data_IF_885204789595
#
_entry.id   IF_885204789595
#
_cell.length_a   1.000
_cell.length_b   1.000
_cell.length_c   1.000
_cell.angle_alpha   90.00
_cell.angle_beta   90.00
_cell.angle_gamma   90.00
#
_symmetry.space_group_name_H-M   'P 1'
#
loop_
_entity.id
_entity.type
_entity.pdbx_description
1 polymer ?
#
# COMPACT_ATOMS: atom_id res chain seq x y z
N UNK A 1 -7.34 -1.91 12.57
CA UNK A 1 -6.96 -3.63 11.85
C UNK A 1 -7.15 -3.49 10.21
N UNK A 2 -6.81 -3.36 9.26
CA UNK A 2 -6.99 -3.36 7.89
C UNK A 2 -6.78 -5.07 7.25
N UNK A 3 -7.52 -5.63 6.68
CA UNK A 3 -6.92 -6.46 5.28
C UNK A 3 -7.50 -5.80 4.14
N UNK A 4 -6.37 -5.95 3.31
CA UNK A 4 -6.72 -4.71 2.11
C UNK A 4 -5.78 -5.11 0.80
N UNK A 5 -6.06 -4.89 -0.22
CA UNK A 5 -5.81 -5.63 -1.22
C UNK A 5 -4.17 -5.18 -1.69
N UNK A 6 -3.60 -4.22 -1.40
CA UNK A 6 -2.20 -3.32 -1.32
C UNK A 6 -1.75 -3.47 0.25
N UNK A 7 -0.45 -3.50 0.63
CA UNK A 7 0.06 -2.66 1.93
C UNK A 7 -0.39 -1.40 1.86
N UNK A 8 -1.11 -1.03 3.24
CA UNK A 8 -1.38 0.42 3.27
C UNK A 8 -0.93 1.52 2.99
N UNK A 9 -1.17 1.96 2.20
CA UNK A 9 -0.48 2.95 1.20
C UNK A 9 -0.75 4.29 1.68
N UNK A 10 -2.00 4.54 2.62
CA UNK A 10 -1.76 5.66 3.62
C UNK A 10 -0.91 5.93 4.46
N UNK A 11 -0.22 4.48 5.18
CA UNK A 11 0.70 5.10 5.82
C UNK A 11 1.94 5.88 5.28
N UNK A 12 2.28 5.49 3.90
CA UNK A 12 3.19 5.82 3.36
C UNK A 12 3.29 7.17 2.16
N UNK A 13 1.91 7.75 2.38
CA UNK A 13 1.65 8.76 1.63
C UNK A 13 2.03 9.82 1.88
N UNK A 14 2.92 10.86 1.60
CA UNK A 14 3.03 12.62 2.52
C UNK A 14 2.11 13.33 2.04
N UNK A 15 2.08 14.78 2.26
CA UNK A 15 1.66 15.95 1.81
C UNK A 15 2.08 16.07 0.37
N UNK A 16 3.74 15.95 0.10
CA UNK A 16 4.42 15.94 -1.51
C UNK A 16 3.64 15.32 -2.22
N UNK A 17 3.31 13.73 -1.88
CA UNK A 17 2.92 12.93 -2.73
C UNK A 17 1.64 13.15 -2.90
N UNK A 18 0.45 13.13 -1.97
CA UNK A 18 -0.84 13.84 -1.87
C UNK A 18 -0.86 14.96 -3.22
N UNK A 19 -0.17 15.83 -3.13
CA UNK A 19 -0.19 17.52 -3.24
C UNK A 19 0.17 16.79 -5.13
N UNK A 20 1.39 15.86 -5.53
CA UNK A 20 1.53 15.50 -6.59
C UNK A 20 0.47 14.55 -7.40
N UNK A 21 -0.30 13.99 -6.61
CA UNK A 21 -1.13 13.17 -7.43
C UNK A 21 -2.73 13.32 -7.39
N UNK A 22 -3.30 14.05 -6.47
CA UNK A 22 -4.46 14.36 -6.21
C UNK A 22 -4.43 15.14 -7.71
N UNK A 23 -5.64 15.21 -8.04
CA UNK A 23 -5.93 15.50 -9.25
C UNK A 23 -6.38 16.92 -9.09
N UNK A 24 -5.05 18.30 -9.66
CA UNK A 24 -5.83 19.47 -9.54
C UNK A 24 -7.09 19.90 -9.82
N UNK A 25 -7.27 19.81 -11.11
CA UNK A 25 -8.59 20.01 -11.97
C UNK A 25 -10.14 19.78 -10.91
N UNK A 26 -9.98 18.73 -9.83
CA UNK A 26 -10.94 18.14 -8.82
C UNK A 26 -11.79 19.13 -8.64
N UNK A 27 -12.88 19.38 -8.96
CA UNK A 27 -13.77 20.67 -8.06
C UNK A 27 -13.24 20.78 -6.85
N UNK A 28 -13.05 19.85 -6.13
CA UNK A 28 -13.22 20.23 -4.38
C UNK A 28 -11.59 19.83 -3.93
N UNK A 29 -10.58 19.85 -5.03
CA UNK A 29 -8.96 19.92 -4.77
C UNK A 29 -8.51 20.36 -3.83
N UNK A 30 -8.66 21.19 -2.94
CA UNK A 30 -7.79 21.72 -1.55
C UNK A 30 -8.79 21.50 -0.59
N UNK A 31 -10.07 21.61 -0.51
CA UNK A 31 -10.45 20.36 0.60
C UNK A 31 -10.69 19.61 0.64
N UNK A 32 -10.33 18.26 -0.42
CA UNK A 32 -10.08 17.05 -0.46
C UNK A 32 -8.46 16.59 0.11
N UNK A 33 -7.31 17.54 -0.56
CA UNK A 33 -6.05 17.49 -0.26
C UNK A 33 -5.93 17.86 1.64
N UNK A 34 -6.62 18.66 1.95
CA UNK A 34 -6.53 19.05 3.83
C UNK A 34 -7.39 18.62 4.58
N UNK A 35 -8.41 17.45 3.80
CA UNK A 35 -9.40 15.83 4.41
C UNK A 35 -8.12 14.71 4.59
N UNK A 36 -7.56 14.51 3.18
CA UNK A 36 -6.57 13.25 3.03
C UNK A 36 -5.36 13.62 3.99
N UNK A 37 -4.94 14.50 3.63
CA UNK A 37 -3.85 15.16 4.73
C UNK A 37 -3.57 15.14 6.17
N UNK A 38 -5.37 15.62 6.43
CA UNK A 38 -5.14 15.58 7.93
C UNK A 38 -5.39 13.97 7.90
N UNK A 39 -6.17 13.46 7.72
CA UNK A 39 -6.78 11.93 8.07
C UNK A 39 -5.35 10.63 7.77
N UNK A 40 -4.53 10.73 7.09
CA UNK A 40 -3.32 10.07 7.06
C UNK A 40 -2.19 10.53 7.84
N UNK A 41 -2.32 11.54 8.38
CA UNK A 41 -1.81 12.18 9.41
C UNK A 41 -1.40 11.38 10.69
N UNK A 42 -3.38 11.70 10.77
CA UNK A 42 -3.83 11.07 12.50
C UNK A 42 -3.70 9.33 12.12
N UNK A 43 -3.81 8.60 11.18
CA UNK A 43 -3.96 7.22 10.81
C UNK A 43 -2.99 7.12 11.21
N UNK A 44 -1.28 7.48 10.77
CA UNK A 44 0.30 7.09 10.92
C UNK A 44 0.63 6.85 12.33
N UNK A 45 -0.04 8.20 13.29
CA UNK A 45 0.41 8.31 14.63
C UNK A 45 -0.13 6.90 15.31
N UNK A 46 -2.56 6.73 15.19
CA UNK A 46 -2.65 5.85 16.03
C UNK A 46 -2.33 4.25 15.27
N UNK A 47 -2.01 4.23 14.15
CA UNK A 47 -1.85 2.81 13.50
C UNK A 47 -0.58 1.89 13.54
N UNK A 48 0.74 2.25 14.51
CA UNK A 48 1.68 1.76 14.77
C UNK A 48 1.65 0.25 14.89
N UNK A 49 0.56 -0.17 15.76
CA UNK A 49 0.62 -1.08 15.89
C UNK A 49 -0.39 -1.97 15.39
N UNK A 50 -1.23 -1.40 14.08
CA UNK A 50 -2.47 -1.61 13.38
C UNK A 50 -1.74 -3.08 12.53
N UNK A 51 -2.44 -4.49 12.62
CA UNK A 51 -2.36 -5.78 11.92
C UNK A 51 -2.91 -5.03 10.31
N UNK A 52 -2.05 -5.33 9.68
CA UNK A 52 -2.16 -4.90 8.18
C UNK A 52 -1.72 -6.31 7.11
N UNK A 53 -3.19 -7.21 6.15
CA UNK A 53 -2.70 -7.73 5.67
C UNK A 53 -3.04 -7.81 4.27
N UNK A 54 -2.27 -8.35 3.27
CA UNK A 54 -1.95 -7.61 1.98
C UNK A 54 -1.26 -9.16 1.29
N UNK A 55 -2.00 -8.97 -0.43
CA UNK A 55 -1.58 -9.92 -1.28
C UNK A 55 -0.24 -9.04 -2.05
N UNK A 56 0.67 -9.89 -1.87
CA UNK A 56 2.44 -10.07 -2.88
C UNK A 56 1.40 -10.00 -4.67
N UNK A 57 0.68 -10.74 -4.90
CA UNK A 57 0.07 -10.44 -6.28
C UNK A 57 -0.35 -9.52 -6.13
N UNK A 58 -1.63 -8.62 -6.38
CA UNK A 58 -1.99 -7.94 -5.89
C UNK A 58 -0.96 -6.34 -5.89
N UNK A 59 0.38 -6.04 -4.87
CA UNK A 59 1.41 -5.61 -5.21
C UNK A 59 2.05 -5.54 -6.08
N UNK A 60 2.34 -6.86 -6.88
CA UNK A 60 2.73 -6.70 -8.33
C UNK A 60 2.42 -6.10 -9.12
N UNK A 61 1.44 -6.58 -8.95
CA UNK A 61 0.23 -5.89 -10.32
C UNK A 61 0.21 -4.29 -10.15
N UNK A 62 0.26 -3.51 -8.82
CA UNK A 62 0.21 -2.07 -8.82
C UNK A 62 1.75 -1.79 -9.01
N UNK A 63 3.01 -2.24 -9.03
CA UNK A 63 3.98 -2.22 -9.26
C UNK A 63 4.41 -2.05 -11.13
N UNK A 64 3.11 -2.80 -11.69
CA UNK A 64 3.25 -2.64 -13.44
C UNK A 64 2.07 -1.54 -13.51
N UNK A 65 1.24 -1.13 -12.84
CA UNK A 65 0.55 -0.29 -13.31
C UNK A 65 0.05 1.20 -12.84
N UNK A 66 0.69 1.15 -11.50
CA UNK A 66 0.53 2.26 -10.34
C UNK A 66 -0.81 2.61 -10.64
N UNK A 67 -2.22 1.83 -10.37
CA UNK A 67 -3.32 1.99 -10.05
C UNK A 67 -3.35 1.88 -8.62
N UNK A 68 -3.82 3.21 -7.59
CA UNK A 68 -4.29 3.21 -6.41
C UNK A 68 -6.09 2.55 -6.88
N UNK A 69 -6.46 2.00 -5.88
CA UNK A 69 -8.24 1.93 -6.03
C UNK A 69 -8.98 2.89 -5.72
N UNK A 70 -8.52 4.18 -6.42
CA UNK A 70 -8.94 5.46 -6.53
C UNK A 70 -9.85 5.54 -7.62
N UNK A 71 -10.55 6.84 -7.90
CA UNK A 71 -10.95 7.29 -9.25
C UNK A 71 -10.01 8.42 -10.00
N UNK A 72 -10.56 7.73 -10.92
CA UNK A 72 -9.31 8.32 -12.31
C UNK A 72 -9.13 10.03 -11.90
N UNK A 73 -10.53 10.51 -11.96
CA UNK A 73 -11.02 11.63 -11.94
C UNK A 73 -10.58 12.38 -10.41
N UNK A 74 -9.92 11.83 -9.55
CA UNK A 74 -9.44 12.25 -8.22
C UNK A 74 -7.74 12.00 -8.00
N UNK A 75 -7.52 10.97 -8.31
CA UNK A 75 -6.24 10.04 -8.09
C UNK A 75 -4.86 9.76 -9.06
N UNK A 76 -4.24 10.28 -9.64
CA UNK A 76 -3.41 10.02 -10.43
C UNK A 76 -2.36 8.70 -10.23
N UNK A 77 -1.83 7.73 -11.10
CA UNK A 77 -1.33 6.64 -10.67
C UNK A 77 -0.19 7.03 -10.48
N UNK A 78 0.86 6.32 -9.78
CA UNK A 78 1.70 6.87 -9.15
C UNK A 78 2.89 6.26 -10.68
N UNK A 79 3.80 6.77 -9.98
CA UNK A 79 5.42 6.77 -11.25
C UNK A 79 5.82 5.46 -10.67
N UNK A 80 6.75 5.19 -11.64
CA UNK A 80 7.77 3.74 -11.65
C UNK A 80 8.52 4.40 -9.95
N UNK A 81 9.34 5.46 -10.24
CA UNK A 81 9.96 5.69 -8.49
C UNK A 81 9.62 5.89 -7.62
N UNK A 82 7.95 6.26 -7.39
CA UNK A 82 7.10 6.20 -6.77
C UNK A 82 6.70 5.39 -5.66
N UNK A 83 6.35 4.09 -6.82
CA UNK A 83 6.13 2.86 -6.28
C UNK A 83 7.35 1.81 -5.97
N UNK A 84 8.36 2.22 -6.94
CA UNK A 84 9.85 1.57 -5.65
C UNK A 84 9.76 2.43 -4.68
N UNK A 85 10.05 3.72 -4.09
CA UNK A 85 9.77 4.19 -2.50
C UNK A 85 9.32 3.55 -2.08
N UNK A 86 7.22 3.56 -2.01
CA UNK A 86 6.72 2.79 -1.23
C UNK A 86 6.99 1.53 -1.28
N UNK A 87 7.17 0.44 -1.89
CA UNK A 87 7.78 -0.67 -2.03
C UNK A 87 9.22 -1.14 -1.09
N UNK A 88 10.06 -0.11 -1.04
CA UNK A 88 10.97 -0.24 -0.24
C UNK A 88 10.43 0.12 1.46
N UNK A 89 9.55 1.06 1.63
CA UNK A 89 9.47 1.36 2.71
C UNK A 89 8.48 0.22 3.57
N UNK A 90 7.78 -0.39 2.18
CA UNK A 90 7.19 -1.61 2.94
C UNK A 90 7.92 -2.86 3.07
N UNK A 91 8.67 -2.59 2.50
CA UNK A 91 10.10 -4.16 2.74
C UNK A 91 10.78 -3.60 4.36
N UNK A 92 11.34 -2.31 4.51
CA UNK A 92 12.07 -2.23 5.29
C UNK A 92 11.05 -2.18 6.71
N UNK A 93 9.52 -1.72 6.57
CA UNK A 93 8.98 -1.46 8.47
C UNK A 93 8.88 -3.13 8.41
N UNK A 94 8.60 -4.24 6.90
CA UNK A 94 8.41 -5.53 7.21
C UNK A 94 9.75 -6.38 8.28
N UNK A 95 11.19 -5.50 7.64
CA UNK A 95 12.34 -5.78 8.32
C UNK A 95 12.45 -5.20 9.40
N UNK A 96 12.78 -4.17 9.81
CA UNK A 96 12.80 -3.76 10.88
C UNK A 96 12.06 -3.44 11.87
N UNK A 97 10.72 -4.50 11.91
CA UNK A 97 9.74 -4.50 12.50
C UNK A 97 8.84 -3.14 13.50
N UNK A 98 9.03 -2.12 12.19
CA UNK A 98 8.42 -1.10 12.51
C UNK A 98 6.65 -0.82 12.44
N UNK A 99 6.32 -2.25 12.11
CA UNK A 99 4.80 -2.05 11.74
C UNK A 99 4.57 -4.04 11.54
N UNK A 100 3.26 -3.65 11.62
CA UNK A 100 3.08 -5.92 11.47
C UNK A 100 1.94 -6.00 10.50
N UNK A 101 3.03 -6.45 9.27
CA UNK A 101 3.07 -6.41 7.96
C UNK A 101 2.86 -8.03 7.89
N UNK A 102 1.41 -8.54 7.17
CA UNK A 102 1.78 -9.88 6.69
C UNK A 102 0.78 -10.34 5.56
N UNK A 103 1.93 -10.68 4.35
CA UNK A 103 0.97 -11.32 3.05
C UNK A 103 0.64 -12.69 2.80
N UNK A 104 -0.78 -12.28 2.51
CA UNK A 104 -1.64 -13.50 2.54
C UNK A 104 -0.80 -14.58 1.52
N UNK A 105 -1.20 -15.97 1.68
CA UNK A 105 -0.59 -17.04 0.52
C UNK A 105 -2.34 -17.05 -0.43
N UNK A 106 -2.06 -16.38 -1.23
CA UNK A 106 -3.06 -16.20 -2.48
C UNK A 106 -2.98 -17.51 -2.81
N UNK A 107 -2.61 -18.51 -2.45
CA UNK A 107 -3.30 -19.83 -3.08
C UNK A 107 -4.33 -20.97 -1.89
N UNK A 108 -4.10 -20.09 -1.01
CA UNK A 108 -5.09 -21.01 0.28
C UNK A 108 -6.15 -19.60 0.80
N UNK A 109 -6.16 -18.31 0.60
CA UNK A 109 -6.95 -17.01 1.14
C UNK A 109 -7.13 -15.76 0.23
N UNK A 110 -7.82 -16.29 -0.96
CA UNK A 110 -8.29 -15.56 -2.44
C UNK A 110 -8.52 -13.83 -1.21
N UNK A 111 -7.54 -12.86 -1.41
CA UNK A 111 -7.53 -11.66 -1.50
C UNK A 111 -7.96 -10.73 -2.90
N UNK A 112 -9.12 -10.10 -2.84
CA UNK A 112 -9.63 -9.91 -4.25
C UNK A 112 -9.37 -8.41 -4.33
N UNK A 113 -8.86 -8.25 -4.91
CA UNK A 113 -7.89 -6.48 -5.43
C UNK A 113 -9.86 -5.54 -5.31
N UNK A 114 -10.74 -5.88 -5.21
CA UNK A 114 -11.79 -4.70 -5.19
C UNK A 114 -12.02 -4.83 -4.06
N UNK A 115 -11.90 -5.52 -2.84
CA UNK A 115 -12.16 -5.60 -1.10
C UNK A 115 -11.44 -5.22 -0.03
N UNK A 116 -11.52 -3.92 0.46
CA UNK A 116 -11.05 -3.93 1.85
C UNK A 116 -11.65 -4.44 2.99
N UNK A 117 -11.08 -4.64 4.07
CA UNK A 117 -11.82 -4.64 5.38
C UNK A 117 -11.13 -3.79 6.31
N UNK A 118 -12.14 -3.16 6.97
CA UNK A 118 -11.78 -2.06 7.80
C UNK A 118 -12.15 -2.32 9.13
N UNK A 119 -11.45 -2.58 10.02
CA UNK A 119 -11.26 -3.15 11.82
C UNK A 119 -11.74 -1.27 12.05
N UNK A 120 -12.30 -0.92 12.26
CA UNK A 120 -12.78 0.89 12.64
C UNK A 120 -13.01 0.87 13.92
N UNK A 121 -13.77 0.27 14.96
CA UNK A 121 -14.28 0.43 16.21
C UNK A 121 -14.67 -0.26 16.77
N UNK A 122 -14.82 -0.78 17.94
CA UNK A 122 -16.17 -2.42 18.36
C UNK A 122 -17.09 -2.92 17.92
N UNK A 123 -17.65 -1.78 17.16
CA UNK A 123 -18.90 -2.29 16.71
C UNK A 123 -19.55 -1.71 14.95
N UNK A 124 -18.25 -1.77 14.49
CA UNK A 124 -18.16 -1.47 13.14
C UNK A 124 -17.45 -2.24 12.54
N UNK A 125 -17.67 -2.92 11.45
CA UNK A 125 -16.73 -3.18 10.47
C UNK A 125 -17.00 -3.09 9.34
N UNK A 126 -15.97 -2.12 8.55
CA UNK A 126 -16.36 -1.69 7.45
C UNK A 126 -16.10 -2.56 6.18
N UNK A 127 -16.67 -2.60 5.29
CA UNK A 127 -16.16 -3.35 3.97
C UNK A 127 -16.32 -2.13 2.65
N UNK A 128 -14.91 -1.84 2.30
CA UNK A 128 -15.00 -1.17 1.64
C UNK A 128 -15.25 -2.03 0.04
N UNK A 129 -15.91 -1.58 -1.18
CA UNK A 129 -15.81 -2.24 -2.37
C UNK A 129 -15.38 -1.08 -3.22
N UNK A 130 -14.20 -1.68 -4.36
CA UNK A 130 -13.93 -0.72 -5.74
C UNK A 130 -13.69 -1.96 -6.66
N UNK A 131 -14.67 -1.47 -7.64
CA UNK A 131 -14.82 -2.58 -8.47
C UNK A 131 -14.95 -1.94 -10.41
N UNK A 132 -14.61 -2.17 -11.29
CA UNK A 132 -15.33 -1.37 -12.35
C UNK A 132 -16.38 -2.60 -12.89
N UNK A 133 -17.32 -2.42 -13.60
CA UNK A 133 -18.37 -3.84 -14.01
C UNK A 133 -19.09 -2.36 -15.24
N UNK A 134 -18.99 -3.20 -16.13
CA UNK A 134 -19.37 -2.68 -17.56
C UNK A 134 -18.43 -1.12 -18.34
N UNK A 135 -17.83 -0.49 -17.84
CA UNK A 135 -17.06 0.73 -17.57
C UNK A 135 -17.30 1.80 -16.44
N UNK A 136 -18.03 0.87 -16.17
CA UNK A 136 -18.68 1.84 -14.55
C UNK A 136 -17.63 1.55 -13.30
N UNK A 137 -17.56 2.39 -12.92
CA UNK A 137 -16.32 2.47 -11.58
C UNK A 137 -17.64 2.21 -10.52
N UNK A 138 -17.30 1.33 -10.02
CA UNK A 138 -18.43 1.35 -8.05
C UNK A 138 -17.51 1.87 -7.11
N UNK A 139 -18.19 2.51 -6.09
CA UNK A 139 -17.32 2.59 -4.95
C UNK A 139 -18.58 2.25 -3.91
N UNK A 140 -18.36 1.26 -2.93
CA UNK A 140 -19.17 1.35 -1.99
C UNK A 140 -18.60 1.20 -0.56
N UNK A 141 -19.11 1.78 0.20
CA UNK A 141 -19.13 1.05 1.73
C UNK A 141 -20.08 0.44 2.32
N UNK A 142 -19.73 -0.76 2.74
CA UNK A 142 -20.84 -1.43 3.34
C UNK A 142 -20.69 -1.39 5.08
N UNK A 143 -21.33 -0.38 5.50
CA UNK A 143 -20.95 -0.89 7.52
C UNK A 143 -21.54 -2.08 7.77
N UNK A 144 -21.21 -3.51 8.45
CA UNK A 144 -21.52 -4.25 9.57
C UNK A 144 -21.16 -4.17 10.71
N UNK A 145 -22.43 -4.21 10.99
CA UNK A 145 -23.13 -4.27 12.80
C UNK A 145 -23.68 -5.19 13.66
N UNK A 146 -23.60 -6.00 12.95
CA UNK A 146 -24.19 -7.42 13.54
C UNK A 146 -22.71 -8.01 14.27
N UNK A 147 -23.01 -7.64 15.72
CA UNK A 147 -22.38 -8.02 16.59
C UNK A 147 -21.43 -9.22 16.58
N UNK A 148 -22.73 -10.51 16.15
CA UNK A 148 -21.82 -12.03 16.07
C UNK A 148 -20.97 -12.28 15.12
N UNK A 149 -21.38 -11.32 13.62
CA UNK A 149 -20.72 -11.04 12.28
C UNK A 149 -18.91 -10.27 12.70
N UNK A 150 -19.41 -9.14 13.41
CA UNK A 150 -18.08 -8.35 13.74
C UNK A 150 -17.11 -9.40 14.68
N UNK A 151 -17.52 -9.83 15.49
CA UNK A 151 -16.96 -10.96 16.26
C UNK A 151 -16.13 -12.50 15.80
N UNK A 152 -16.43 -12.78 14.78
CA UNK A 152 -16.31 -13.98 13.61
C UNK A 152 -15.15 -13.18 13.25
N UNK A 153 -14.80 -12.28 12.19
CA UNK A 153 -14.06 -11.33 11.36
C UNK A 153 -13.02 -11.12 12.47
N UNK A 154 -13.16 -10.51 13.51
CA UNK A 154 -12.53 -9.71 14.51
C UNK A 154 -11.51 -11.22 14.94
N UNK A 155 -11.97 -12.34 15.29
CA UNK A 155 -11.35 -13.44 15.88
C UNK A 155 -10.51 -14.07 14.53
N UNK A 156 -11.05 -14.39 13.61
CA UNK A 156 -10.14 -14.95 11.88
C UNK A 156 -9.22 -14.08 11.73
N UNK A 157 -9.39 -12.53 11.75
CA UNK A 157 -8.05 -11.76 11.17
C UNK A 157 -7.02 -11.54 12.41
N UNK A 158 -7.55 -11.97 13.42
CA UNK A 158 -6.88 -11.71 15.10
C UNK A 158 -5.97 -13.39 14.63
N UNK A 159 -6.21 -14.13 14.14
CA UNK A 159 -5.63 -15.43 13.96
C UNK A 159 -4.64 -15.64 12.44
N UNK A 160 -4.74 -14.86 11.97
CA UNK A 160 -4.30 -14.73 10.48
C UNK A 160 -2.26 -14.64 10.60
N UNK A 161 -2.06 -14.03 11.35
CA UNK A 161 -0.76 -14.06 11.77
C UNK A 161 -0.08 -15.16 12.22
N UNK A 162 -0.90 -16.27 12.73
CA UNK A 162 -0.38 -17.73 13.31
C UNK A 162 -0.96 -18.32 12.62
N UNK A 163 -1.74 -18.23 11.41
CA UNK A 163 -2.31 -18.76 10.47
C UNK A 163 -1.17 -19.59 9.52
N UNK A 164 -1.63 -20.65 8.62
CA UNK A 164 -1.04 -20.80 7.17
C UNK A 164 -1.52 -20.34 5.85
N UNK A 165 -2.64 -19.21 6.37
CA UNK A 165 -3.24 -18.28 5.55
C UNK A 165 -1.97 -17.20 5.03
N UNK A 166 -1.42 -16.88 6.07
CA UNK A 166 -0.14 -15.84 5.24
C UNK A 166 1.14 -16.41 5.39
N UNK A 167 2.19 -16.32 4.47
CA UNK A 167 3.58 -16.21 4.25
C UNK A 167 4.54 -16.08 5.27
N UNK A 168 5.34 -16.78 5.82
CA UNK A 168 6.27 -16.20 6.90
C UNK A 168 6.69 -15.37 6.12
N UNK A 169 7.64 -14.81 7.47
CA UNK A 169 8.31 -13.16 7.19
C UNK A 169 9.35 -13.45 5.94
N UNK A 170 10.36 -14.33 6.54
CA UNK A 170 11.34 -14.51 5.36
C UNK A 170 10.92 -14.63 4.50
N UNK A 171 9.75 -15.42 3.66
CA UNK A 171 9.17 -15.36 2.10
C UNK A 171 8.90 -14.23 1.65
N UNK A 172 8.03 -13.51 2.66
CA UNK A 172 7.17 -12.42 2.05
C UNK A 172 9.20 -11.07 2.27
N UNK A 173 9.52 -11.40 2.69
CA UNK A 173 10.95 -10.39 2.49
C UNK A 173 11.48 -10.68 1.17
N UNK A 174 11.96 -11.90 0.98
CA UNK A 174 12.29 -12.37 -0.26
C UNK A 174 11.81 -12.41 -1.78
N UNK A 175 10.41 -12.02 -1.57
CA UNK A 175 9.67 -11.46 -2.47
C UNK A 175 9.59 -10.61 -3.07
N UNK A 176 9.40 -9.60 -1.78
CA UNK A 176 9.56 -8.03 -1.99
C UNK A 176 10.98 -7.54 -2.00
N UNK A 177 12.33 -8.16 -2.05
CA UNK A 177 13.38 -7.96 -2.65
C UNK A 177 13.27 -8.14 -4.43
N UNK A 178 13.00 -9.42 -4.21
CA UNK A 178 12.70 -10.03 -5.84
C UNK A 178 12.04 -8.67 -6.13
N UNK A 179 10.66 -8.62 -6.17
CA UNK A 179 10.42 -7.22 -6.56
C UNK A 179 10.76 -6.09 -6.75
N UNK A 180 11.52 -5.96 -5.59
CA UNK A 180 12.60 -4.17 -5.97
C UNK A 180 13.43 -4.59 -6.88
N UNK A 181 14.37 -5.78 -6.89
CA UNK A 181 15.41 -5.96 -8.14
C UNK A 181 14.71 -6.34 -9.67
N UNK A 182 13.64 -6.41 -9.40
CA UNK A 182 12.79 -6.56 -11.09
C UNK A 182 12.20 -4.91 -11.57
N UNK A 183 11.95 -4.30 -10.20
CA UNK A 183 11.47 -3.25 -11.18
C UNK A 183 13.00 -2.08 -10.89
N UNK A 184 13.81 -2.22 -10.38
CA UNK A 184 14.56 -1.48 -10.43
C UNK A 184 15.32 -0.74 -11.52
N UNK A 185 15.61 1.02 -11.64
CA UNK A 185 16.04 1.17 -12.48
C UNK A 185 17.65 0.84 -13.39
N UNK A 186 17.40 0.20 -14.47
CA UNK A 186 18.52 -0.22 -15.13
C UNK A 186 20.11 0.54 -14.72
N UNK A 187 20.75 0.32 -13.88
CA UNK A 187 21.61 0.78 -13.62
C UNK A 187 22.41 1.42 -15.02
N UNK A 188 22.45 3.25 -15.27
CA UNK A 188 22.70 3.47 -16.55
C UNK A 188 23.83 3.71 -16.39
N UNK A 189 24.24 2.77 -17.72
CA UNK A 189 25.92 2.12 -18.09
C UNK A 189 26.69 3.99 -18.57
N UNK A 190 26.26 4.89 -18.44
CA UNK A 190 26.67 5.92 -18.67
C UNK A 190 27.08 7.10 -17.07
N UNK A 191 26.93 6.59 -16.11
CA UNK A 191 27.21 7.02 -14.73
C UNK A 191 28.53 6.37 -14.03
N UNK A 192 28.80 5.33 -14.53
CA UNK A 192 29.58 4.48 -13.74
C UNK A 192 31.56 4.83 -14.40
N UNK A 193 31.19 6.07 -15.10
CA UNK A 193 32.66 6.68 -15.36
C UNK A 193 33.12 6.78 -14.40
N UNK A 194 34.26 6.43 -14.03
CA UNK A 194 35.22 6.92 -12.63
C UNK A 194 35.91 8.52 -12.87
N UNK A 195 35.55 9.35 -12.11
CA UNK A 195 36.18 11.01 -11.70
C UNK A 195 37.31 10.56 -11.99
N UNK A 196 37.87 11.01 -13.17
CA UNK A 196 39.35 11.13 -13.50
C UNK A 196 39.70 11.90 -12.51
N UNK A 197 40.43 11.82 -11.47
CA UNK A 197 40.90 13.51 -10.66
C UNK A 197 41.60 13.74 -11.76
N UNK A 198 41.66 14.84 -11.98
CA UNK A 198 42.40 15.93 -12.79
C UNK A 198 43.51 16.54 -11.79
N UNK A 199 44.59 15.73 -11.60
CA UNK A 199 45.64 16.29 -10.65
C UNK A 199 46.00 17.32 -11.73
N UNK A 200 46.33 18.53 -11.82
CA UNK A 200 46.71 19.32 -12.83
C UNK A 200 48.41 19.75 -12.06
N UNK A 201 49.04 18.88 -12.57
CA UNK A 201 50.38 19.28 -12.60
C UNK A 201 51.32 20.98 -12.81
N UNK A 202 51.78 21.72 -11.98
CA UNK A 202 51.84 23.33 -12.25
C UNK A 202 53.10 23.01 -13.17
N UNK A 203 52.43 24.98 -13.16
CA UNK A 203 53.82 25.69 -13.38
C UNK A 203 53.65 27.03 -12.98
#
# INVERSE_FOLDING_TARGET
MVVEPLPCIAYYTDRDLLEAKLNKDFPYYEPLLEAVDRYFNYFRQVSTGMLNVFSLKNLRQFMDDGNLVFPEEIYHRLTPSERLMILQQVRDDLFFERRRLFAVDDQKLFLNQAVEFIYESCDCLRLVLHYRIAGRIVYKTIELREALVIAAFKEFFFSLPDSDYVLPTETTLAQLDALLAEYAPAADPNLTKPLVIVAQTGV
#
